data_IF_377040580244
#
_entry.id   IF_377040580244
#
_cell.length_a   1.000
_cell.length_b   1.000
_cell.length_c   1.000
_cell.angle_alpha   90.00
_cell.angle_beta   90.00
_cell.angle_gamma   90.00
#
_symmetry.space_group_name_H-M   'P 1'
#
loop_
_entity.id
_entity.type
_entity.pdbx_description
1 polymer ?
#
# COMPACT_ATOMS: atom_id res chain seq x y z
N UNK A 1 7.43 -16.86 20.21
CA UNK A 1 7.48 -15.04 20.39
C UNK A 1 8.45 -14.93 19.03
N UNK A 2 9.34 -15.34 18.55
CA UNK A 2 10.00 -14.97 17.18
C UNK A 2 9.05 -14.55 16.16
N UNK A 3 7.67 -15.83 15.85
CA UNK A 3 6.64 -16.01 14.82
C UNK A 3 5.80 -14.68 15.27
N UNK A 4 5.41 -14.71 16.48
CA UNK A 4 4.09 -13.67 16.85
C UNK A 4 4.94 -12.42 16.45
N UNK A 5 6.15 -12.10 16.53
CA UNK A 5 6.54 -10.73 16.31
C UNK A 5 6.85 -10.69 14.77
N UNK A 6 7.38 -11.65 13.93
CA UNK A 6 7.04 -11.60 12.55
C UNK A 6 5.88 -11.29 12.07
N UNK A 7 4.50 -12.45 12.29
CA UNK A 7 3.16 -12.11 12.36
C UNK A 7 2.92 -10.79 12.22
N UNK A 8 2.71 -10.05 13.58
CA UNK A 8 3.33 -8.82 13.77
C UNK A 8 3.54 -8.02 12.79
N UNK A 9 4.59 -8.23 12.45
CA UNK A 9 5.40 -7.40 11.44
C UNK A 9 4.71 -7.12 10.45
N UNK A 10 4.39 -8.68 9.66
CA UNK A 10 3.85 -8.83 8.64
C UNK A 10 2.65 -7.99 8.24
N UNK A 11 1.58 -7.82 9.21
CA UNK A 11 0.10 -7.18 9.93
C UNK A 11 0.56 -5.94 9.51
N UNK A 12 1.67 -5.11 9.55
CA UNK A 12 1.21 -3.60 10.23
C UNK A 12 2.21 -3.41 8.63
N UNK A 13 3.09 -3.97 7.82
CA UNK A 13 3.23 -3.77 6.53
C UNK A 13 2.54 -4.30 5.51
N UNK A 14 1.83 -5.11 5.75
CA UNK A 14 0.34 -5.30 4.52
C UNK A 14 -0.39 -4.18 4.97
N UNK A 15 -0.85 -3.64 6.19
CA UNK A 15 -1.41 -1.99 6.69
C UNK A 15 -1.03 -1.04 5.86
N UNK A 16 0.66 -0.80 5.84
CA UNK A 16 1.12 0.41 5.10
C UNK A 16 0.84 0.25 3.70
N UNK A 17 0.82 -0.96 2.82
CA UNK A 17 0.62 -1.08 1.38
C UNK A 17 -1.00 -0.63 1.18
N UNK A 18 -2.05 -1.32 1.78
CA UNK A 18 -2.97 -1.12 1.83
C UNK A 18 -3.16 0.48 1.64
N UNK A 19 -2.92 1.11 2.77
CA UNK A 19 -3.09 2.89 3.19
C UNK A 19 -2.27 3.23 2.28
N UNK A 20 -1.18 3.42 1.64
CA UNK A 20 -0.69 3.94 0.33
C UNK A 20 -1.71 3.60 -0.80
N UNK A 21 -2.18 2.20 -0.98
CA UNK A 21 -3.51 2.21 -2.47
C UNK A 21 -4.60 3.34 -1.52
N UNK A 22 -5.11 3.32 -0.24
CA UNK A 22 -6.53 3.95 -0.20
C UNK A 22 -6.01 5.65 -0.42
N UNK A 23 -4.93 5.86 0.23
CA UNK A 23 -4.60 7.44 0.02
C UNK A 23 -4.34 7.74 -1.47
N UNK A 24 -4.14 6.84 -2.03
CA UNK A 24 -3.84 6.88 -3.80
C UNK A 24 -5.24 7.41 -4.66
N UNK A 25 -6.24 6.69 -4.01
CA UNK A 25 -7.43 6.57 -4.67
C UNK A 25 -8.17 7.47 -4.38
N UNK A 26 -7.92 8.13 -3.13
CA UNK A 26 -8.36 9.45 -2.46
C UNK A 26 -7.96 10.61 -2.98
N UNK A 27 -6.80 10.71 -3.45
CA UNK A 27 -6.16 11.74 -3.95
C UNK A 27 -6.41 11.74 -5.61
N UNK A 28 -6.52 10.61 -6.00
CA UNK A 28 -7.29 10.41 -7.56
C UNK A 28 -8.57 11.44 -7.55
N UNK A 29 -9.40 10.73 -6.66
CA UNK A 29 -10.79 12.08 -6.37
C UNK A 29 -10.43 12.94 -5.95
N UNK A 30 -9.69 13.25 -5.23
CA UNK A 30 -9.86 14.82 -4.61
C UNK A 30 -9.29 15.44 -6.03
N UNK A 31 -8.42 14.77 -7.09
CA UNK A 31 -7.35 16.32 -8.18
C UNK A 31 -8.79 15.64 -9.08
N UNK A 32 -9.67 14.72 -9.40
CA UNK A 32 -10.84 14.81 -10.62
C UNK A 32 -12.12 15.58 -10.45
N UNK A 33 -12.51 15.27 -9.51
CA UNK A 33 -13.70 16.05 -8.57
C UNK A 33 -13.50 17.40 -7.87
N UNK A 34 -12.82 17.52 -7.18
CA UNK A 34 -12.44 18.82 -5.75
C UNK A 34 -11.31 19.69 -6.43
N UNK A 35 -10.37 19.26 -6.96
CA UNK A 35 -9.37 20.22 -7.64
C UNK A 35 -9.11 21.27 -8.76
N UNK A 36 -9.22 22.55 -8.29
CA UNK A 36 -9.05 23.58 -9.37
C UNK A 36 -7.59 23.62 -9.87
N UNK A 37 -6.96 23.03 -9.84
CA UNK A 37 -5.25 22.81 -10.28
C UNK A 37 -5.12 22.88 -11.72
N UNK A 38 -4.78 23.42 -12.81
CA UNK A 38 -4.32 23.45 -13.83
C UNK A 38 -3.87 22.03 -14.28
N UNK A 39 -3.22 21.42 -12.91
CA UNK A 39 -2.46 20.33 -13.62
C UNK A 39 -2.70 18.99 -13.03
N UNK A 40 -4.51 19.13 -12.56
CA UNK A 40 -5.12 18.20 -11.96
C UNK A 40 -5.11 16.87 -12.55
N UNK A 41 -5.34 16.49 -13.77
CA UNK A 41 -5.64 15.52 -14.43
C UNK A 41 -4.04 14.81 -14.69
N UNK A 42 -2.59 15.60 -14.73
CA UNK A 42 -1.26 14.87 -14.26
C UNK A 42 -1.13 14.91 -12.90
N UNK A 43 -1.68 15.11 -11.77
CA UNK A 43 -1.73 14.78 -10.46
C UNK A 43 -2.34 13.33 -10.40
N UNK A 44 -3.45 13.51 -10.57
CA UNK A 44 -3.95 11.98 -10.68
C UNK A 44 -3.49 11.36 -11.36
N UNK A 45 -3.23 10.88 -12.20
CA UNK A 45 -2.26 10.41 -13.11
C UNK A 45 -0.97 9.56 -12.21
N UNK A 46 -0.41 10.65 -11.62
CA UNK A 46 0.86 10.44 -10.72
C UNK A 46 0.36 9.79 -9.46
N UNK A 47 -0.77 10.09 -8.78
CA UNK A 47 -1.16 9.43 -7.61
C UNK A 47 -1.73 7.99 -8.06
N UNK A 48 -1.49 7.68 -9.28
CA UNK A 48 -2.26 6.14 -9.57
C UNK A 48 -0.36 5.29 -9.18
N UNK A 49 0.39 6.15 -9.26
CA UNK A 49 1.59 5.00 -8.79
C UNK A 49 1.76 4.76 -7.88
N UNK A 50 1.10 5.43 -6.59
CA UNK A 50 1.01 5.00 -5.34
C UNK A 50 0.29 3.44 -5.43
N UNK A 51 -0.52 3.02 -6.05
CA UNK A 51 -1.35 2.03 -6.04
C UNK A 51 0.08 0.87 -6.36
N UNK A 52 0.58 0.87 -7.41
CA UNK A 52 1.66 0.04 -7.61
C UNK A 52 2.59 -0.17 -6.47
N UNK A 53 2.84 1.14 -6.25
CA UNK A 53 3.90 0.75 -4.99
C UNK A 53 3.39 0.32 -3.32
N UNK A 54 2.10 0.57 -3.03
CA UNK A 54 0.98 0.18 -2.45
C UNK A 54 0.83 -1.56 -2.45
N UNK A 55 1.15 -1.61 -3.54
CA UNK A 55 0.81 -3.59 -4.17
C UNK A 55 1.58 -4.30 -3.71
N UNK A 56 2.82 -3.73 -4.40
CA UNK A 56 4.16 -4.22 -4.00
C UNK A 56 4.99 -4.58 -2.55
N UNK A 57 4.49 -3.18 -1.54
CA UNK A 57 4.68 -3.76 -0.12
C UNK A 57 3.92 -4.52 0.45
N UNK A 58 2.65 -3.96 0.15
CA UNK A 58 1.77 -5.37 0.17
C UNK A 58 2.44 -6.65 -0.20
N UNK A 59 2.56 -7.03 -0.88
CA UNK A 59 2.77 -8.41 -1.84
C UNK A 59 4.10 -9.26 -1.44
N UNK A 60 4.97 -7.81 -0.86
CA UNK A 60 6.04 -8.11 -0.34
C UNK A 60 5.99 -8.57 1.11
N UNK A 61 5.02 -7.91 1.86
CA UNK A 61 4.92 -8.18 3.33
C UNK A 61 3.98 -9.87 3.92
N UNK A 62 2.94 -10.13 2.52
CA UNK A 62 2.93 -11.45 2.59
C UNK A 62 3.85 -12.41 1.86
N UNK A 63 4.22 -12.50 0.95
CA UNK A 63 5.07 -13.04 0.80
C UNK A 63 6.30 -13.63 1.60
N UNK A 64 7.09 -12.21 1.77
CA UNK A 64 8.68 -12.50 2.52
C UNK A 64 8.50 -12.27 4.00
N UNK A 65 7.60 -11.65 5.00
CA UNK A 65 7.20 -11.88 6.04
C UNK A 65 6.84 -12.63 6.48
N UNK A 66 5.59 -13.22 5.87
CA UNK A 66 4.66 -14.25 6.36
C UNK A 66 5.11 -15.75 6.00
N UNK A 67 5.27 -15.85 4.41
CA UNK A 67 5.19 -17.39 3.73
C UNK A 67 6.58 -17.78 4.48
N UNK A 68 8.00 -16.91 4.38
CA UNK A 68 9.02 -17.45 5.18
C UNK A 68 9.05 -17.45 6.46
N UNK A 69 8.26 -17.13 7.45
CA UNK A 69 7.87 -17.42 8.86
C UNK A 69 7.98 -18.94 9.18
N UNK A 70 9.42 -19.84 9.59
CA UNK A 70 9.41 -21.66 9.83
C UNK A 70 8.12 -22.11 10.78
N UNK A 71 7.18 -21.88 10.57
CA UNK A 71 6.25 -22.12 11.99
C UNK A 71 4.99 -22.43 11.25
N UNK A 72 4.60 -22.37 9.77
CA UNK A 72 3.43 -23.26 8.98
C UNK A 72 4.06 -24.36 8.22
N UNK A 73 4.42 -25.15 8.76
CA UNK A 73 3.97 -26.74 8.36
C UNK A 73 3.67 -28.11 9.58
#
# INVERSE_FOLDING_TARGET
>A
MKNFLLAAISRIVQGIGIGICGLSLIYVGWYLFFSDNVYKYYLAVASLAGLVIGYYIFKFAVRKIYDESPGDW
#
